data_IF_057915930144
#
_entry.id   IF_057915930144
#
_cell.length_a   1.000
_cell.length_b   1.000
_cell.length_c   1.000
_cell.angle_alpha   90.00
_cell.angle_beta   90.00
_cell.angle_gamma   90.00
#
_symmetry.space_group_name_H-M   'P 1'
#
loop_
_entity.id
_entity.type
_entity.pdbx_description
1 polymer ?
#
# COMPACT_ATOMS: atom_id res chain seq x y z
N UNK A 1 32.47 9.64 -29.16
CA UNK A 1 31.85 10.08 -28.32
C UNK A 1 31.02 9.07 -27.82
N UNK A 2 30.72 7.45 -28.60
CA UNK A 2 29.43 6.60 -28.07
C UNK A 2 30.09 5.39 -27.36
N UNK A 3 31.33 5.34 -26.85
CA UNK A 3 31.84 4.08 -26.15
C UNK A 3 31.08 4.76 -24.88
N UNK A 4 32.27 6.14 -24.64
CA UNK A 4 32.02 6.80 -22.93
C UNK A 4 30.50 6.78 -22.27
N UNK A 5 29.26 6.93 -23.30
CA UNK A 5 27.78 6.89 -22.89
C UNK A 5 27.64 5.19 -22.63
N UNK A 6 28.04 4.49 -23.11
CA UNK A 6 28.06 3.09 -23.03
C UNK A 6 28.01 2.75 -21.71
N UNK A 7 29.42 3.32 -21.39
CA UNK A 7 30.51 2.55 -20.26
C UNK A 7 29.15 2.93 -19.04
N UNK A 8 28.81 4.16 -19.09
CA UNK A 8 28.09 5.14 -17.82
C UNK A 8 26.85 4.09 -17.74
N UNK A 9 26.21 3.82 -18.92
CA UNK A 9 24.75 3.28 -18.84
C UNK A 9 24.97 1.43 -18.26
N UNK A 10 26.14 0.81 -18.77
CA UNK A 10 26.42 -0.51 -17.85
C UNK A 10 26.35 -0.07 -16.51
N UNK A 11 27.74 0.74 -16.37
CA UNK A 11 27.69 0.69 -14.76
C UNK A 11 26.34 1.10 -13.94
N UNK A 12 25.71 1.66 -14.39
CA UNK A 12 24.32 1.85 -13.69
C UNK A 12 23.66 0.71 -13.79
N UNK A 13 23.47 0.51 -14.89
CA UNK A 13 23.02 -0.88 -14.85
C UNK A 13 23.22 -2.39 -13.91
N UNK A 14 24.50 -2.13 -13.82
CA UNK A 14 25.29 -3.24 -13.28
C UNK A 14 24.98 -2.42 -11.43
N UNK A 15 24.98 -1.50 -11.14
CA UNK A 15 24.54 -0.69 -9.80
C UNK A 15 23.09 -1.40 -9.50
N UNK A 16 22.20 -1.16 -10.02
CA UNK A 16 20.91 -1.23 -10.12
C UNK A 16 20.35 -2.72 -10.06
N UNK A 17 21.16 -3.36 -10.84
CA UNK A 17 20.95 -4.86 -11.02
C UNK A 17 20.31 -5.75 -9.64
N UNK A 18 21.23 -5.46 -8.19
CA UNK A 18 20.51 -6.40 -7.68
C UNK A 18 19.40 -5.91 -6.71
N UNK A 19 19.53 -4.56 -7.14
CA UNK A 19 18.02 -4.21 -6.77
C UNK A 19 16.63 -4.49 -7.41
N UNK A 20 16.70 -4.42 -8.32
CA UNK A 20 15.97 -4.94 -9.44
C UNK A 20 15.28 -6.83 -9.36
N UNK A 21 16.49 -7.52 -8.97
CA UNK A 21 16.67 -8.48 -8.66
C UNK A 21 15.64 -9.05 -7.97
N UNK A 22 15.84 -7.99 -6.50
CA UNK A 22 15.45 -8.37 -5.44
C UNK A 22 14.00 -8.42 -5.28
N UNK A 23 13.54 -7.00 -5.89
CA UNK A 23 12.10 -6.23 -6.23
C UNK A 23 11.46 -7.69 -7.00
N UNK A 24 12.27 -8.06 -7.89
CA UNK A 24 11.18 -8.76 -8.72
C UNK A 24 11.46 -10.32 -8.12
N UNK A 25 11.94 -11.03 -7.28
CA UNK A 25 11.86 -11.65 -6.22
C UNK A 25 10.74 -11.45 -5.23
N UNK A 26 10.67 -10.23 -4.68
CA UNK A 26 9.66 -10.02 -3.99
C UNK A 26 8.54 -9.84 -4.81
N UNK A 27 8.11 -9.44 -5.54
CA UNK A 27 7.07 -9.23 -6.91
C UNK A 27 6.61 -10.75 -7.16
N UNK A 28 7.29 -12.19 -7.58
CA UNK A 28 7.12 -13.36 -7.65
C UNK A 28 6.18 -13.87 -6.26
N UNK A 29 7.03 -13.63 -5.90
CA UNK A 29 6.67 -14.28 -4.58
C UNK A 29 5.43 -13.79 -4.17
N UNK A 30 4.98 -12.50 -3.68
CA UNK A 30 3.99 -11.88 -3.46
C UNK A 30 2.79 -12.01 -4.79
N UNK A 31 3.34 -12.13 -5.61
CA UNK A 31 2.07 -12.41 -6.79
C UNK A 31 1.69 -13.71 -6.51
N UNK A 32 2.45 -14.91 -6.75
CA UNK A 32 2.66 -16.10 -5.98
C UNK A 32 1.61 -16.63 -5.52
N UNK A 33 1.52 -16.10 -4.11
CA UNK A 33 0.68 -16.11 -2.85
C UNK A 33 -0.18 -15.74 -3.32
N UNK A 34 -0.81 -14.56 -3.64
CA UNK A 34 -1.77 -14.21 -3.84
C UNK A 34 -2.74 -14.98 -5.24
N UNK A 35 -2.12 -15.26 -6.22
CA UNK A 35 -2.49 -16.41 -7.26
C UNK A 35 -2.87 -17.85 -6.40
N UNK A 36 -2.20 -18.31 -5.24
CA UNK A 36 -2.40 -19.26 -4.61
C UNK A 36 -3.49 -19.27 -3.80
N UNK A 37 -3.68 -18.41 -3.10
CA UNK A 37 -4.51 -17.63 -2.22
C UNK A 37 -5.92 -17.33 -2.50
N UNK A 38 -6.01 -16.71 -3.79
CA UNK A 38 -6.97 -16.55 -4.68
C UNK A 38 -7.36 -14.74 -4.10
N UNK A 39 -6.05 -14.55 -3.75
CA UNK A 39 -6.71 -12.69 -3.32
C UNK A 39 -7.21 -12.22 -4.54
N UNK A 40 -7.98 -11.11 -4.16
CA UNK A 40 -8.22 -9.99 -5.00
C UNK A 40 -7.00 -9.22 -5.87
N UNK A 41 -7.10 -8.82 -7.12
CA UNK A 41 -8.24 -8.94 -7.98
C UNK A 41 -7.99 -10.46 -8.77
N UNK A 42 -7.32 -11.78 -8.10
CA UNK A 42 -7.47 -12.72 -9.29
C UNK A 42 -7.93 -13.91 -8.66
N UNK A 43 -9.12 -13.64 -7.38
CA UNK A 43 -10.07 -14.55 -6.76
C UNK A 43 -10.90 -13.71 -6.22
N UNK A 44 -12.00 -14.57 -5.87
CA UNK A 44 -12.53 -14.01 -4.85
C UNK A 44 -12.32 -13.97 -3.07
N UNK A 45 -11.14 -14.11 -2.64
CA UNK A 45 -10.71 -14.08 -1.16
C UNK A 45 -10.08 -12.59 -1.09
N UNK A 46 -10.02 -12.18 0.26
CA UNK A 46 -10.08 -10.68 0.65
C UNK A 46 -8.73 -11.50 1.48
N UNK A 47 -7.71 -10.59 1.86
CA UNK A 47 -6.65 -10.48 2.55
C UNK A 47 -7.13 -9.50 4.25
N UNK A 48 -8.67 -9.26 4.07
CA UNK A 48 -9.25 -8.68 5.28
C UNK A 48 -9.62 -9.32 6.42
N UNK A 49 -8.51 -10.20 7.30
CA UNK A 49 -8.77 -10.82 7.76
C UNK A 49 -8.87 -10.34 9.16
N UNK A 50 -8.94 -10.62 10.57
CA UNK A 50 -8.70 -10.78 11.67
C UNK A 50 -8.73 -9.05 11.87
N UNK A 51 -7.86 -8.58 12.50
CA UNK A 51 -8.25 -6.63 12.89
C UNK A 51 -8.03 -5.88 11.82
N UNK A 52 -7.41 -6.10 10.11
CA UNK A 52 -6.88 -5.71 8.72
C UNK A 52 -8.82 -5.56 8.44
N UNK A 53 -9.67 -7.14 8.36
CA UNK A 53 -11.07 -6.54 8.46
C UNK A 53 -11.72 -6.37 9.13
N UNK A 54 -11.92 -5.91 10.34
CA UNK A 54 -12.52 -5.75 11.37
C UNK A 54 -12.44 -4.12 11.95
N UNK A 55 -11.38 -3.49 11.67
CA UNK A 55 -10.69 -2.33 12.35
C UNK A 55 -10.22 -1.45 11.21
N UNK A 56 -8.76 -2.11 10.23
CA UNK A 56 -8.18 -1.48 9.33
C UNK A 56 -9.28 -0.94 8.57
N UNK A 57 -10.19 -1.61 7.78
CA UNK A 57 -10.57 -1.17 6.98
C UNK A 57 -11.65 0.05 7.04
N UNK A 58 -12.07 -0.01 7.87
CA UNK A 58 -13.14 1.44 8.47
C UNK A 58 -12.40 2.49 8.62
N UNK A 59 -10.67 2.39 9.33
CA UNK A 59 -10.19 3.57 9.13
C UNK A 59 -9.63 3.81 7.83
N UNK A 60 -9.65 2.80 6.64
CA UNK A 60 -9.01 3.31 4.98
C UNK A 60 -9.92 3.63 4.77
N UNK A 61 -11.45 3.48 4.94
CA UNK A 61 -12.80 4.00 4.29
C UNK A 61 -12.92 5.40 4.74
N UNK A 62 -12.96 5.80 6.49
CA UNK A 62 -12.16 6.89 6.71
C UNK A 62 -11.55 7.68 6.16
N UNK A 63 -10.49 7.25 6.27
CA UNK A 63 -9.03 7.74 5.22
C UNK A 63 -9.62 8.53 4.33
N UNK A 64 -10.45 8.09 2.86
CA UNK A 64 -10.88 8.43 2.12
C UNK A 64 -11.63 9.44 2.35
N UNK A 65 -12.99 9.18 2.80
CA UNK A 65 -13.85 10.21 3.04
C UNK A 65 -13.33 11.30 3.54
N UNK A 66 -12.59 11.67 4.51
CA UNK A 66 -11.85 12.62 4.90
C UNK A 66 -11.38 13.45 4.25
N UNK A 67 -10.44 12.47 3.30
CA UNK A 67 -9.34 13.25 2.14
C UNK A 67 -10.65 14.27 1.36
N UNK A 68 -11.05 13.44 1.18
CA UNK A 68 -12.26 13.65 -0.53
C UNK A 68 -13.36 14.31 -0.46
N UNK A 69 -14.44 14.07 0.99
CA UNK A 69 -15.42 14.50 1.28
C UNK A 69 -15.62 15.09 2.37
N UNK A 70 -15.13 14.99 3.39
CA UNK A 70 -15.11 15.25 4.69
C UNK A 70 -14.32 16.25 5.70
N UNK A 71 -13.34 17.04 4.87
CA UNK A 71 -11.83 17.21 5.26
C UNK A 71 -11.94 18.08 6.92
N UNK A 72 -13.06 18.39 7.54
CA UNK A 72 -13.59 18.69 8.62
C UNK A 72 -13.20 17.74 9.36
N UNK A 73 -13.96 16.54 9.14
CA UNK A 73 -13.44 15.10 10.15
C UNK A 73 -12.20 14.60 10.52
N UNK A 74 -10.57 15.91 9.86
CA UNK A 74 -9.43 15.36 10.26
C UNK A 74 -9.16 15.45 11.72
N UNK A 75 -9.84 16.33 12.44
CA UNK A 75 -9.20 16.49 14.10
C UNK A 75 -10.40 16.00 14.69
N UNK A 76 -11.57 16.09 14.60
CA UNK A 76 -12.38 15.05 15.52
C UNK A 76 -13.71 14.53 14.40
N UNK A 77 -13.70 13.49 14.65
CA UNK A 77 -15.09 12.40 14.44
C UNK A 77 -16.21 11.85 14.76
N UNK A 78 -17.30 12.08 14.83
CA UNK A 78 -18.69 11.23 15.08
C UNK A 78 -18.38 9.62 15.06
N UNK A 79 -17.78 9.60 13.59
CA UNK A 79 -17.58 7.96 12.96
C UNK A 79 -16.68 7.13 13.98
N UNK A 80 -16.18 7.85 15.17
CA UNK A 80 -15.14 7.07 16.13
C UNK A 80 -16.29 6.89 17.09
N UNK A 81 -16.66 5.57 17.46
CA UNK A 81 -17.08 5.51 18.67
C UNK A 81 -18.24 6.98 18.42
N UNK A 82 -18.32 7.59 20.09
CA UNK A 82 -19.45 8.74 20.32
C UNK A 82 -18.58 9.91 20.24
N UNK A 83 -17.57 10.05 18.76
CA UNK A 83 -16.97 10.86 18.70
C UNK A 83 -15.50 11.18 19.56
N UNK A 84 -14.59 11.56 18.70
CA UNK A 84 -13.59 11.72 19.29
C UNK A 84 -12.20 12.43 18.10
N UNK A 85 -11.53 12.01 19.18
CA UNK A 85 -10.21 13.01 18.61
C UNK A 85 -9.32 12.05 17.46
N UNK A 86 -8.90 12.56 16.17
CA UNK A 86 -8.30 11.64 15.21
C UNK A 86 -7.06 12.06 15.19
N UNK A 87 -6.21 12.54 15.88
CA UNK A 87 -5.03 12.32 15.84
C UNK A 87 -4.52 11.24 15.80
N UNK A 88 -4.97 10.88 17.22
CA UNK A 88 -4.02 9.34 17.69
C UNK A 88 -4.32 8.06 16.34
N UNK A 89 -5.51 8.26 15.84
CA UNK A 89 -6.11 7.30 14.27
C UNK A 89 -4.78 7.69 13.37
N UNK A 90 -4.46 8.71 13.01
CA UNK A 90 -3.28 9.42 11.77
C UNK A 90 -2.39 8.87 12.26
N UNK A 91 -1.57 9.35 13.22
CA UNK A 91 -0.08 9.08 13.69
C UNK A 91 -0.14 7.27 13.73
N UNK A 92 -0.65 6.61 14.30
CA UNK A 92 -0.65 5.02 14.45
C UNK A 92 -0.75 4.38 13.21
N UNK A 93 -2.38 4.75 12.44
CA UNK A 93 -2.65 4.07 11.35
C UNK A 93 -2.84 4.42 10.09
N UNK A 94 -2.77 5.71 9.61
CA UNK A 94 -3.09 6.44 8.35
C UNK A 94 -2.11 6.84 7.89
N UNK A 95 -1.06 7.59 8.59
CA UNK A 95 0.53 8.51 8.24
C UNK A 95 0.89 8.28 7.19
N UNK A 96 0.65 6.91 6.79
CA UNK A 96 2.17 6.11 5.97
C UNK A 96 1.69 6.77 4.35
N UNK A 97 2.83 7.22 4.06
CA UNK A 97 2.38 7.86 2.73
C UNK A 97 2.18 6.86 1.63
N UNK A 98 2.05 5.50 1.92
CA UNK A 98 1.86 4.24 0.99
C UNK A 98 0.29 4.57 1.12
N UNK A 99 -0.44 4.98 2.22
CA UNK A 99 -2.05 4.77 2.49
C UNK A 99 -2.86 6.08 0.77
N UNK A 100 -1.85 7.10 0.54
CA UNK A 100 -2.32 7.45 -0.72
C UNK A 100 -3.13 6.95 -1.42
N UNK A 101 -2.70 5.95 -1.79
CA UNK A 101 -3.15 4.60 -2.97
C UNK A 101 -4.37 4.29 -3.11
N UNK A 102 -4.77 4.03 -1.80
CA UNK A 102 -5.88 4.48 -1.09
C UNK A 102 -7.44 5.18 -1.67
N UNK A 103 -6.64 6.78 -1.74
CA UNK A 103 -7.94 7.69 -3.03
C UNK A 103 -7.97 7.21 -4.46
N UNK A 104 -7.56 5.83 -4.99
CA UNK A 104 -7.47 5.49 -5.92
C UNK A 104 -8.77 4.17 -6.33
N UNK A 105 -8.97 4.13 -4.89
CA UNK A 105 -10.36 3.25 -5.15
C UNK A 105 -11.66 3.58 -4.24
N UNK A 106 -12.48 3.43 -5.12
CA UNK A 106 -13.79 3.26 -3.87
C UNK A 106 -14.14 2.31 -2.93
N UNK A 107 -15.21 2.88 -2.42
CA UNK A 107 -15.66 2.14 -1.52
C UNK A 107 -15.74 0.47 -1.85
N UNK A 108 -16.24 0.24 -2.83
CA UNK A 108 -16.31 -1.48 -3.18
C UNK A 108 -15.08 -1.82 -3.96
N UNK A 109 -14.45 -1.60 -4.29
CA UNK A 109 -13.24 -2.03 -4.58
C UNK A 109 -12.04 -1.64 -3.04
N UNK A 110 -12.43 -1.30 -2.63
CA UNK A 110 -11.49 -1.14 -1.17
C UNK A 110 -10.54 -1.83 -1.10
N UNK A 111 -11.06 -3.20 -0.76
CA UNK A 111 -10.39 -4.56 -0.60
C UNK A 111 -9.43 -4.85 -2.07
N UNK A 112 -9.44 -4.22 -2.51
CA UNK A 112 -8.21 -4.86 -3.76
C UNK A 112 -7.61 -3.70 -3.49
N UNK A 113 -7.52 -2.40 -3.14
CA UNK A 113 -6.68 -1.15 -2.49
C UNK A 113 -5.47 -1.88 -1.75
N UNK A 114 -6.19 -2.00 -0.80
CA UNK A 114 -5.67 -2.75 0.75
C UNK A 114 -4.49 -3.58 0.20
N UNK A 115 -5.14 -4.56 -0.31
CA UNK A 115 -4.47 -5.72 -1.43
C UNK A 115 -3.20 -5.20 -2.30
N UNK A 116 -2.91 -3.84 -2.57
CA UNK A 116 -1.90 -3.19 -3.47
C UNK A 116 -1.37 -2.60 -2.55
N UNK A 117 -2.37 -1.80 -1.40
CA UNK A 117 -1.29 -1.59 -0.51
C UNK A 117 -0.37 -1.97 0.11
N UNK A 118 -0.55 -3.33 0.32
CA UNK A 118 0.16 -4.69 1.07
C UNK A 118 1.18 -4.79 0.26
N UNK A 119 0.66 -4.95 -0.84
CA UNK A 119 2.35 -5.11 -2.16
C UNK A 119 3.32 -3.58 -1.82
N UNK A 120 2.72 -2.88 -1.73
CA UNK A 120 3.75 -1.45 -2.35
C UNK A 120 4.65 -1.39 -0.80
N UNK A 121 3.54 -1.76 0.71
CA UNK A 121 4.97 -1.48 1.48
C UNK A 121 5.99 -2.92 1.39
N UNK A 122 5.58 -4.03 1.35
CA UNK A 122 6.68 -5.34 1.46
C UNK A 122 7.90 -4.86 0.55
N UNK A 123 7.15 -4.32 -1.48
CA UNK A 123 8.44 -4.40 -1.62
C UNK A 123 9.50 -3.16 -1.66
N UNK A 124 8.46 -2.18 -0.73
CA UNK A 124 9.38 -0.73 -0.48
C UNK A 124 10.45 -1.46 0.48
N UNK A 125 10.00 -2.14 1.67
CA UNK A 125 10.67 -2.61 2.75
C UNK A 125 11.73 -3.66 2.39
N UNK A 126 11.32 -4.48 1.23
CA UNK A 126 12.07 -4.91 0.44
C UNK A 126 13.43 -3.99 -0.13
N UNK A 127 13.18 -3.35 -0.78
CA UNK A 127 14.28 -2.20 -1.41
C UNK A 127 15.25 -1.85 -0.65
N UNK A 128 14.55 -1.32 0.41
CA UNK A 128 14.92 -0.56 1.86
C UNK A 128 16.17 -1.48 2.72
N UNK A 129 15.58 -2.85 2.43
CA UNK A 129 16.57 -3.76 3.34
C UNK A 129 17.76 -4.39 2.80
N UNK A 130 17.45 -3.86 1.19
CA UNK A 130 19.08 -4.40 0.49
C UNK A 130 19.79 -3.03 0.53
#
# INVERSE_FOLDING_TARGET
MNQHVNQRALQRFVRYKPYLLNLGLTTLILLGLALFKGFAPFGSNSMLTIDLGQQYIDFFSLFRQTLTQTPEQFLYSFQKGYGGEMIGVWAYYLMSPFNLVLLLFDEQHLAVGVTLLTYLKLAGASLTFF
#
